data_IF_978725835527
#
_entry.id   IF_978725835527
#
_cell.length_a   1.000
_cell.length_b   1.000
_cell.length_c   1.000
_cell.angle_alpha   90.00
_cell.angle_beta   90.00
_cell.angle_gamma   90.00
#
_symmetry.space_group_name_H-M   'P 1'
#
loop_
_entity.id
_entity.type
_entity.pdbx_description
1 polymer ?
#
# COMPACT_ATOMS: atom_id res chain seq x y z
N UNK A 1 -15.60 -6.87 -11.76
CA UNK A 1 -15.40 -5.90 -11.53
C UNK A 1 -13.89 -5.63 -11.62
N UNK A 2 -13.61 -3.87 -12.19
CA UNK A 2 -12.34 -3.66 -12.47
C UNK A 2 -12.01 -3.31 -11.25
N UNK A 3 -10.87 -3.28 -10.92
CA UNK A 3 -9.94 -2.81 -9.88
C UNK A 3 -8.64 -2.23 -10.08
N UNK A 4 -8.74 -0.32 -9.51
CA UNK A 4 -7.76 0.18 -10.03
C UNK A 4 -6.29 0.22 -8.91
N UNK A 5 -5.12 -0.52 -9.08
CA UNK A 5 -4.05 -0.13 -8.17
C UNK A 5 -3.34 1.27 -8.45
N UNK A 6 -3.31 1.99 -7.94
CA UNK A 6 -2.85 3.54 -8.11
C UNK A 6 -1.15 3.81 -7.34
N UNK A 7 -0.11 4.08 -7.84
CA UNK A 7 1.38 3.80 -8.11
C UNK A 7 1.27 5.31 -8.00
N UNK A 8 1.43 6.13 -6.31
CA UNK A 8 2.93 7.13 -6.35
C UNK A 8 3.84 7.45 -6.49
N UNK A 9 4.97 7.79 -7.36
CA UNK A 9 6.30 8.22 -7.55
C UNK A 9 6.81 9.11 -7.56
N UNK A 10 8.24 8.53 -7.93
CA UNK A 10 9.09 9.61 -8.38
C UNK A 10 10.37 9.44 -9.60
N UNK A 11 10.71 10.32 -9.95
CA UNK A 11 11.87 9.63 -11.17
C UNK A 11 13.20 9.27 -10.05
N UNK A 12 13.77 8.44 -10.65
CA UNK A 12 14.51 7.22 -10.48
C UNK A 12 14.95 6.51 -9.57
N UNK A 13 13.40 6.16 -9.10
CA UNK A 13 12.37 4.43 -8.79
C UNK A 13 12.31 3.85 -9.84
N UNK A 14 12.55 3.76 -10.65
CA UNK A 14 12.77 2.71 -11.98
C UNK A 14 12.82 1.38 -11.52
N UNK A 15 14.41 1.15 -10.81
CA UNK A 15 14.78 -0.05 -10.44
C UNK A 15 13.70 -0.98 -9.02
N UNK A 16 13.25 0.03 -8.63
CA UNK A 16 12.22 -0.32 -7.23
C UNK A 16 11.29 -0.74 -7.82
N UNK A 17 10.45 0.07 -8.97
CA UNK A 17 9.26 0.01 -9.50
C UNK A 17 9.27 -1.59 -10.35
N UNK A 18 10.24 -2.12 -10.58
CA UNK A 18 10.49 -3.28 -11.28
C UNK A 18 9.70 -4.65 -10.72
N UNK A 19 10.16 -4.72 -9.68
CA UNK A 19 9.53 -5.38 -8.54
C UNK A 19 7.76 -5.51 -8.28
N UNK A 20 7.52 -4.41 -8.25
CA UNK A 20 6.45 -3.71 -7.67
C UNK A 20 5.28 -4.00 -8.92
N UNK A 21 5.60 -3.35 -9.72
CA UNK A 21 5.11 -3.82 -10.61
C UNK A 21 4.80 -5.36 -11.53
N UNK A 22 6.09 -6.09 -11.28
CA UNK A 22 5.65 -7.78 -11.51
C UNK A 22 4.43 -8.47 -10.64
N UNK A 23 4.72 -7.67 -9.50
CA UNK A 23 3.60 -8.34 -8.40
C UNK A 23 2.33 -7.81 -8.67
N UNK A 24 2.34 -6.74 -9.69
CA UNK A 24 1.23 -6.26 -9.75
C UNK A 24 0.38 -7.29 -11.47
N UNK A 25 1.21 -7.32 -11.99
CA UNK A 25 0.61 -8.56 -13.47
C UNK A 25 0.94 -9.49 -12.50
N UNK A 26 1.44 -10.32 -11.76
CA UNK A 26 0.88 -11.73 -11.00
C UNK A 26 0.31 -11.96 -9.93
N UNK A 27 -0.61 -10.36 -9.96
CA UNK A 27 -2.13 -10.78 -9.51
C UNK A 27 -2.95 -11.43 -9.93
N UNK A 28 -3.73 -12.60 -9.18
CA UNK A 28 -5.07 -13.01 -9.50
C UNK A 28 -6.11 -12.72 -9.95
N UNK A 29 -6.57 -11.48 -9.71
CA UNK A 29 -7.65 -10.90 -9.85
C UNK A 29 -7.61 -10.44 -11.27
N UNK A 30 -8.56 -10.97 -12.33
CA UNK A 30 -9.05 -10.98 -13.88
C UNK A 30 -8.76 -9.06 -14.44
N UNK A 31 -9.74 -8.57 -13.12
CA UNK A 31 -10.00 -6.96 -13.28
C UNK A 31 -9.53 -6.05 -13.26
N UNK A 32 -8.33 -6.05 -13.36
CA UNK A 32 -7.41 -5.20 -13.23
C UNK A 32 -6.40 -3.72 -13.74
N UNK A 33 -6.16 -2.27 -13.54
CA UNK A 33 -5.55 -1.60 -14.26
C UNK A 33 -4.42 -1.05 -12.92
N UNK A 34 -3.18 -0.19 -13.30
CA UNK A 34 -2.49 0.43 -12.76
C UNK A 34 -1.85 1.00 -12.88
N UNK A 35 -2.64 2.73 -12.23
CA UNK A 35 -2.25 3.96 -12.71
C UNK A 35 -0.90 4.81 -11.97
N UNK A 36 0.10 4.76 -13.00
CA UNK A 36 1.43 5.60 -12.31
C UNK A 36 1.42 7.09 -12.40
N UNK A 37 1.85 7.29 -11.34
CA UNK A 37 1.85 9.07 -11.22
C UNK A 37 2.75 9.39 -11.20
N UNK A 38 3.72 10.01 -11.64
CA UNK A 38 4.96 10.63 -11.68
C UNK A 38 5.51 12.09 -11.51
N UNK A 39 4.22 12.96 -11.71
CA UNK A 39 4.10 14.56 -11.70
C UNK A 39 5.09 15.23 -10.50
N UNK A 40 5.71 16.34 -10.59
CA UNK A 40 6.28 16.57 -10.14
C UNK A 40 6.51 18.19 -9.99
N UNK A 41 6.18 18.68 -9.11
CA UNK A 41 6.29 18.52 -7.49
C UNK A 41 5.36 18.16 -6.43
N UNK A 42 4.65 16.96 -7.20
CA UNK A 42 3.29 17.22 -6.02
C UNK A 42 3.58 15.83 -4.94
N UNK A 43 2.97 16.59 -3.65
CA UNK A 43 2.97 15.26 -2.80
C UNK A 43 2.38 14.29 -3.16
N UNK A 44 2.80 13.06 -1.74
CA UNK A 44 2.09 11.77 -2.01
C UNK A 44 0.74 12.05 -2.06
N UNK A 45 -0.25 13.07 -1.52
CA UNK A 45 -1.62 12.68 -1.19
C UNK A 45 -2.11 13.29 -2.32
N UNK A 46 -1.36 14.33 -3.49
CA UNK A 46 -2.19 15.34 -4.09
C UNK A 46 -1.64 14.07 -5.51
N UNK A 47 -0.39 12.91 -5.91
CA UNK A 47 -0.38 12.08 -6.38
C UNK A 47 -1.06 11.03 -6.22
N UNK A 48 -1.96 10.56 -5.08
CA UNK A 48 -2.94 9.85 -4.99
C UNK A 48 -3.88 10.14 -5.10
N UNK A 49 -4.73 11.37 -5.34
CA UNK A 49 -5.29 11.78 -6.01
C UNK A 49 -5.71 12.31 -7.29
N UNK A 50 -4.54 12.22 -7.66
CA UNK A 50 -4.73 12.10 -9.33
C UNK A 50 -4.61 11.10 -10.08
N UNK A 51 -4.15 9.98 -9.20
CA UNK A 51 -3.87 8.29 -9.58
C UNK A 51 -5.65 8.03 -9.55
N UNK A 52 -6.18 8.45 -8.73
CA UNK A 52 -7.99 8.23 -8.36
C UNK A 52 -8.78 9.05 -9.13
N UNK A 53 -8.46 9.94 -10.00
CA UNK A 53 -9.15 10.76 -10.94
C UNK A 53 -8.85 9.94 -12.22
N UNK A 54 -7.66 9.22 -12.06
CA UNK A 54 -7.07 8.78 -13.75
C UNK A 54 -7.84 7.06 -14.12
N UNK A 55 -7.69 6.84 -12.76
CA UNK A 55 -8.75 5.24 -12.46
C UNK A 55 -9.96 5.14 -12.77
N UNK A 56 -10.03 3.76 -13.57
CA UNK A 56 -11.74 3.59 -14.04
C UNK A 56 -12.50 2.67 -13.24
N UNK A 57 -11.32 1.73 -11.97
CA UNK A 57 -12.35 0.85 -11.12
C UNK A 57 -13.18 1.65 -10.25
N UNK A 58 -14.14 0.56 -9.55
CA UNK A 58 -14.84 0.81 -8.19
C UNK A 58 -14.32 1.00 -7.32
N UNK A 59 -13.32 0.44 -6.66
CA UNK A 59 -12.27 -0.18 -6.15
C UNK A 59 -10.89 0.12 -6.35
N UNK A 60 -10.25 0.56 -5.41
CA UNK A 60 -9.13 1.41 -5.90
C UNK A 60 -8.24 0.85 -4.67
N UNK A 61 -6.71 0.30 -4.74
CA UNK A 61 -6.18 -0.03 -4.03
C UNK A 61 -4.73 0.49 -4.60
N UNK A 62 -4.36 1.13 -2.76
CA UNK A 62 -2.81 1.67 -2.81
C UNK A 62 -1.99 0.62 -3.54
N UNK A 63 -0.54 0.69 -4.15
CA UNK A 63 0.34 0.07 -4.89
C UNK A 63 1.65 0.94 -4.65
N UNK A 64 2.76 1.03 -3.77
CA UNK A 64 3.87 1.64 -3.58
C UNK A 64 4.68 1.20 -4.27
N UNK A 65 5.51 2.26 -4.85
CA UNK A 65 6.41 1.40 -6.07
C UNK A 65 7.46 0.97 -5.92
N UNK A 66 7.68 0.37 -4.21
CA UNK A 66 8.85 -0.08 -3.72
C UNK A 66 8.84 -1.14 -2.73
N UNK A 67 7.19 -1.36 -2.79
CA UNK A 67 6.55 -2.65 -1.64
C UNK A 67 6.57 -4.25 -2.79
N UNK A 68 6.72 -4.79 -2.07
CA UNK A 68 6.70 -6.87 -2.25
C UNK A 68 5.17 -6.65 -1.83
N UNK A 69 4.11 -7.55 -3.03
CA UNK A 69 3.11 -8.24 -2.65
C UNK A 69 2.91 -9.29 -3.42
N UNK A 70 2.20 -10.30 -1.99
CA UNK A 70 1.95 -10.90 -2.76
C UNK A 70 0.61 -11.31 -3.83
N UNK A 71 0.55 -12.70 -5.22
CA UNK A 71 -0.03 -12.68 -5.87
C UNK A 71 -1.49 -12.67 -5.39
N UNK A 72 -2.22 -12.73 -4.48
CA UNK A 72 -3.38 -12.99 -3.48
C UNK A 72 -4.04 -11.88 -3.35
N UNK A 73 -3.12 -10.59 -2.96
CA UNK A 73 -3.50 -9.53 -2.44
C UNK A 73 -4.45 -8.82 -2.61
N UNK A 74 -4.67 -8.76 -4.22
CA UNK A 74 -5.83 -7.98 -4.33
C UNK A 74 -7.42 -8.51 -3.98
N UNK A 75 -7.23 -9.96 -4.32
CA UNK A 75 -8.45 -11.20 -4.50
C UNK A 75 -8.93 -11.01 -2.63
N UNK A 76 -7.58 -11.02 -1.72
CA UNK A 76 -7.88 -10.83 -0.13
C UNK A 76 -8.43 -9.89 0.18
N UNK A 77 -7.80 -8.34 0.19
CA UNK A 77 -8.83 -7.48 0.13
C UNK A 77 -10.17 -6.95 -0.15
N UNK A 78 -10.01 -6.64 -1.78
CA UNK A 78 -11.27 -6.73 -2.17
C UNK A 78 -12.78 -7.55 -1.97
N UNK A 79 -12.23 -9.10 -1.86
CA UNK A 79 -13.17 -9.69 -1.36
C UNK A 79 -13.58 -9.50 0.11
N UNK A 80 -12.73 -9.26 1.33
CA UNK A 80 -12.99 -8.69 2.77
C UNK A 80 -13.67 -7.50 2.64
N UNK A 81 -13.48 -6.50 2.29
CA UNK A 81 -13.93 -5.25 1.32
C UNK A 81 -15.19 -5.40 1.44
N UNK A 82 -15.86 -6.14 0.38
CA UNK A 82 -16.99 -6.17 0.41
C UNK A 82 -18.15 -6.97 1.10
N UNK A 83 -17.07 -8.37 1.56
CA UNK A 83 -17.94 -9.62 2.68
C UNK A 83 -18.69 -8.45 3.82
N UNK A 84 -17.57 -7.75 4.03
CA UNK A 84 -18.05 -6.78 5.46
C UNK A 84 -18.84 -5.49 5.45
N UNK A 85 -19.24 -5.08 3.78
CA UNK A 85 -19.63 -3.87 3.92
C UNK A 85 -18.88 -2.86 4.07
N UNK A 86 -17.33 -2.62 3.98
CA UNK A 86 -16.72 -1.74 4.19
C UNK A 86 -16.62 -0.87 3.41
N UNK A 87 -15.92 0.17 3.76
CA UNK A 87 -15.35 1.31 2.73
C UNK A 87 -13.66 1.78 2.73
N UNK A 88 -13.04 0.83 3.79
CA UNK A 88 -11.65 0.56 3.60
C UNK A 88 -11.43 -0.53 4.24
N UNK A 89 -10.72 -1.12 3.47
CA UNK A 89 -9.86 -2.33 3.79
C UNK A 89 -8.17 -2.09 3.60
N UNK A 90 -7.51 -2.51 4.96
CA UNK A 90 -5.68 -2.66 4.88
C UNK A 90 -5.41 -3.75 5.37
N UNK A 91 -4.18 -3.59 5.64
CA UNK A 91 -3.50 -4.65 6.72
C UNK A 91 -2.88 -3.80 7.91
N UNK A 92 -3.16 -4.21 9.15
CA UNK A 92 -2.67 -3.61 10.25
C UNK A 92 -1.13 -4.23 11.14
N UNK A 93 -0.74 -5.43 10.10
CA UNK A 93 0.21 -5.46 10.32
C UNK A 93 1.48 -5.88 8.88
N UNK A 94 2.39 -5.70 9.29
CA UNK A 94 3.29 -5.71 7.73
C UNK A 94 4.82 -6.57 8.74
N UNK A 95 5.81 -7.19 7.43
CA UNK A 95 7.32 -6.91 7.50
C UNK A 95 7.92 -5.93 7.41
N UNK A 96 8.79 -5.58 7.23
CA UNK A 96 9.95 -4.43 6.66
C UNK A 96 10.74 -5.66 6.44
N UNK A 97 11.55 -4.97 5.63
CA UNK A 97 12.96 -5.66 5.01
C UNK A 97 14.36 -4.22 4.51
N UNK A 98 14.52 -4.45 5.86
CA UNK A 98 16.23 -3.11 5.48
C UNK A 98 16.88 -3.84 4.28
N UNK A 99 16.59 -3.57 3.44
CA UNK A 99 18.03 -3.97 2.00
C UNK A 99 19.35 -3.69 2.27
N UNK A 100 19.83 -2.34 3.46
CA UNK A 100 21.35 -2.24 3.27
C UNK A 100 21.79 -3.06 3.97
N UNK A 101 20.64 -3.37 5.31
CA UNK A 101 21.54 -4.01 6.39
C UNK A 101 21.36 -5.60 6.55
N UNK A 102 20.16 -5.89 5.31
CA UNK A 102 19.21 -6.80 5.12
C UNK A 102 18.99 -7.91 6.15
N UNK A 103 18.33 -7.01 7.02
CA UNK A 103 17.37 -7.45 8.02
C UNK A 103 16.09 -7.10 8.28
N UNK A 104 15.21 -8.21 8.51
CA UNK A 104 13.77 -8.13 8.89
C UNK A 104 13.37 -7.66 10.24
N UNK A 105 11.98 -6.87 10.22
CA UNK A 105 10.95 -5.98 11.52
C UNK A 105 9.69 -6.43 11.37
N UNK A 106 8.90 -6.77 12.07
CA UNK A 106 7.31 -6.62 11.65
C UNK A 106 7.43 -5.66 12.62
N UNK A 107 5.76 -5.11 12.09
CA UNK A 107 4.70 -4.33 12.74
C UNK A 107 3.86 -4.74 12.81
N UNK A 108 3.04 -4.49 14.16
CA UNK A 108 1.59 -4.88 14.36
C UNK A 108 1.21 -3.79 14.92
N UNK A 109 0.42 -3.56 14.51
CA UNK A 109 -0.74 -2.30 14.99
C UNK A 109 -1.73 -2.62 15.50
N UNK A 110 -2.91 -1.54 16.00
CA UNK A 110 -4.40 -1.53 15.92
C UNK A 110 -5.18 -2.31 15.15
N UNK A 111 -6.46 -2.84 15.59
CA UNK A 111 -7.61 -3.26 14.60
C UNK A 111 -8.71 -1.75 14.18
N UNK A 112 -8.06 -0.58 14.30
CA UNK A 112 -8.85 0.22 13.82
C UNK A 112 -8.09 1.42 12.72
N UNK A 113 -6.93 0.68 12.57
CA UNK A 113 -5.95 1.50 11.59
C UNK A 113 -5.25 0.82 10.42
N UNK A 114 -5.36 0.67 9.24
CA UNK A 114 -4.30 0.38 8.44
C UNK A 114 -3.38 1.05 8.12
N UNK A 115 -2.17 -0.04 7.78
CA UNK A 115 -0.34 0.85 7.16
C UNK A 115 -1.03 1.75 5.96
N UNK A 116 -1.16 2.79 5.57
CA UNK A 116 -1.08 3.68 4.31
C UNK A 116 -1.03 2.65 3.22
N UNK A 117 0.51 2.07 3.13
CA UNK A 117 1.04 1.36 1.84
C UNK A 117 -0.06 0.32 1.36
N UNK A 118 -1.48 -0.33 2.76
CA UNK A 118 -1.78 -1.50 2.53
C UNK A 118 -3.59 -0.78 1.68
N UNK A 119 -3.63 0.40 1.68
CA UNK A 119 -5.12 0.65 1.75
C UNK A 119 -5.48 0.39 0.06
N UNK A 120 -6.90 -0.01 0.71
CA UNK A 120 -8.49 -0.71 -0.31
C UNK A 120 -9.37 -0.39 0.11
N UNK A 121 -10.08 0.85 -1.33
CA UNK A 121 -10.97 1.33 -0.80
C UNK A 121 -11.44 1.93 -1.97
N UNK A 122 -13.44 2.11 -1.46
CA UNK A 122 -14.47 2.19 -2.41
C UNK A 122 -14.00 3.11 -3.16
N UNK A 123 -14.29 3.67 -4.62
CA UNK A 123 -14.06 4.95 -5.08
C UNK A 123 -15.21 6.46 -4.77
N UNK A 124 -16.42 5.84 -4.09
CA UNK A 124 -17.07 6.24 -3.88
C UNK A 124 -16.34 7.19 -2.27
N UNK A 125 -16.02 6.47 -1.27
CA UNK A 125 -15.65 6.78 -0.38
C UNK A 125 -13.85 7.96 -0.75
N UNK A 126 -13.63 7.85 -1.81
CA UNK A 126 -12.48 8.40 -1.65
C UNK A 126 -13.31 9.80 -2.34
N UNK A 127 -14.19 9.93 -3.36
CA UNK A 127 -15.09 10.76 -4.28
C UNK A 127 -15.35 12.16 -2.59
N UNK A 128 -16.03 11.59 -1.57
CA UNK A 128 -16.35 12.32 -0.32
C UNK A 128 -15.00 12.24 0.62
N UNK A 129 -13.50 11.81 0.50
CA UNK A 129 -13.19 11.84 1.98
C UNK A 129 -11.53 11.82 0.71
N UNK A 130 -10.89 12.83 0.15
CA UNK A 130 -9.96 12.79 -0.85
C UNK A 130 -8.87 12.84 0.12
N UNK A 131 -7.44 12.54 -0.03
CA UNK A 131 -6.22 12.96 0.37
C UNK A 131 -5.78 13.85 0.93
N UNK A 132 -5.41 14.51 2.07
CA UNK A 132 -4.82 15.65 1.65
C UNK A 132 -3.70 16.04 1.42
N UNK A 133 -3.26 16.96 0.50
CA UNK A 133 -2.31 17.43 -0.14
C UNK A 133 -1.61 18.29 0.20
N UNK A 134 -1.73 18.97 1.82
CA UNK A 134 -1.43 19.97 1.99
C UNK A 134 -0.52 19.60 3.59
N UNK A 135 0.17 18.12 3.37
CA UNK A 135 0.56 17.97 4.97
C UNK A 135 1.95 18.53 4.92
N UNK A 136 2.13 19.65 6.17
CA UNK A 136 2.91 20.56 7.14
C UNK A 136 4.06 19.51 6.94
N UNK A 137 5.13 19.70 6.04
CA UNK A 137 6.41 18.94 6.13
C UNK A 137 6.48 17.98 4.92
N UNK A 138 5.82 18.00 3.87
CA UNK A 138 5.97 17.41 2.69
C UNK A 138 5.82 15.85 2.96
N UNK A 139 5.04 15.16 3.00
CA UNK A 139 4.30 14.03 2.81
C UNK A 139 4.24 12.54 4.15
N UNK A 140 3.46 13.76 5.17
CA UNK A 140 3.45 12.26 6.04
C UNK A 140 2.11 12.63 7.10
N UNK A 141 1.62 11.64 7.02
CA UNK A 141 -0.10 11.69 7.65
C UNK A 141 -1.33 11.65 6.49
N UNK A 142 -1.51 11.76 5.01
CA UNK A 142 -1.83 11.67 4.13
C UNK A 142 -3.36 10.41 4.46
N UNK A 143 -2.50 9.25 4.76
CA UNK A 143 -3.15 7.81 5.20
C UNK A 143 -3.96 7.54 6.58
N UNK A 144 -3.34 8.58 7.48
CA UNK A 144 -3.88 8.66 8.66
C UNK A 144 -5.39 9.57 8.51
N UNK A 145 -5.58 10.69 8.05
CA UNK A 145 -6.16 11.90 7.49
C UNK A 145 -7.42 11.29 6.73
N UNK A 146 -6.68 10.35 5.57
CA UNK A 146 -8.05 9.69 4.96
C UNK A 146 -8.81 8.42 5.39
N UNK A 147 -8.19 8.24 6.53
CA UNK A 147 -9.05 7.15 7.28
C UNK A 147 -9.95 7.39 8.19
N UNK A 148 -9.61 9.05 8.77
CA UNK A 148 -10.12 9.37 9.62
C UNK A 148 -11.58 8.99 9.69
N UNK A 149 -12.59 9.65 8.92
CA UNK A 149 -13.81 9.67 9.22
C UNK A 149 -14.45 8.04 9.07
N UNK A 150 -13.48 7.22 8.09
CA UNK A 150 -13.89 5.80 7.93
C UNK A 150 -13.93 5.32 9.59
N UNK A 151 -12.96 5.33 10.01
CA UNK A 151 -12.52 4.84 11.25
C UNK A 151 -13.54 5.55 12.46
N UNK A 152 -14.07 7.04 12.41
CA UNK A 152 -15.01 7.22 13.41
C UNK A 152 -16.64 6.71 12.98
N UNK A 153 -16.66 6.70 11.85
CA UNK A 153 -18.15 6.01 11.01
C UNK A 153 -18.01 4.37 11.49
N UNK A 154 -16.78 3.75 12.08
CA UNK A 154 -16.47 2.32 11.83
C UNK A 154 -16.49 1.87 10.76
N UNK A 155 -16.19 2.15 9.78
CA UNK A 155 -16.57 1.78 8.32
C UNK A 155 -14.67 1.54 7.45
N UNK A 156 -14.22 1.15 8.64
CA UNK A 156 -12.56 0.78 8.44
C UNK A 156 -12.82 -1.05 8.67
N UNK A 157 -11.73 -1.53 7.88
CA UNK A 157 -11.60 -3.02 8.07
C UNK A 157 -10.24 -3.20 8.03
N UNK A 158 -9.58 -3.14 9.28
CA UNK A 158 -7.78 -3.41 9.49
C UNK A 158 -7.47 -5.18 9.93
N UNK A 159 -6.58 -5.43 9.21
CA UNK A 159 -6.67 -7.05 9.25
C UNK A 159 -5.48 -7.38 9.43
N UNK A 160 -4.98 -8.14 10.46
CA UNK A 160 -3.86 -8.81 10.50
C UNK A 160 -3.48 -10.02 9.01
N UNK A 161 -2.25 -9.82 7.95
CA UNK A 161 -2.06 -10.42 7.00
C UNK A 161 -0.22 -10.21 7.04
N UNK A 162 0.35 -10.93 7.50
CA UNK A 162 1.39 -11.31 7.52
C UNK A 162 2.15 -11.33 6.11
N UNK A 163 1.83 -12.22 5.33
CA UNK A 163 1.95 -12.59 4.36
C UNK A 163 1.51 -12.30 3.18
N UNK A 164 1.25 -10.86 3.46
CA UNK A 164 0.22 -10.44 2.03
C UNK A 164 1.26 -9.25 1.29
N UNK A 165 2.09 -8.20 2.31
CA UNK A 165 3.33 -7.54 2.06
C UNK A 165 4.55 -7.42 2.49
N UNK A 166 5.37 -6.90 2.02
CA UNK A 166 6.84 -6.76 2.75
C UNK A 166 7.24 -5.21 2.24
N UNK A 167 7.12 -4.42 3.46
CA UNK A 167 7.85 -2.79 2.68
C UNK A 167 9.05 -2.80 2.75
N UNK A 168 9.96 -2.33 1.70
CA UNK A 168 11.40 -2.14 1.24
C UNK A 168 11.81 -1.19 2.10
N UNK A 169 12.96 -0.77 2.80
CA UNK A 169 13.49 -0.05 2.98
C UNK A 169 14.85 -0.05 2.56
N UNK A 170 15.32 1.09 1.80
CA UNK A 170 16.17 1.15 0.76
C UNK A 170 16.76 3.00 1.15
N UNK A 171 16.57 3.37 1.95
CA UNK A 171 16.92 4.87 2.33
C UNK A 171 16.21 5.94 1.72
N UNK A 172 15.67 5.97 0.38
CA UNK A 172 15.20 6.71 0.18
C UNK A 172 13.41 6.77 0.15
N UNK A 173 13.32 5.97 1.22
CA UNK A 173 11.84 5.89 1.51
C UNK A 173 11.04 7.36 1.94
N UNK A 174 10.15 7.56 1.68
CA UNK A 174 9.65 9.12 2.26
C UNK A 174 9.07 8.63 3.49
N UNK A 175 8.74 7.54 4.13
CA UNK A 175 8.37 7.13 5.42
C UNK A 175 9.81 7.36 6.44
N UNK A 176 9.70 8.25 7.31
CA UNK A 176 11.19 8.14 8.27
C UNK A 176 12.32 6.73 8.62
N UNK A 177 13.14 6.60 8.36
CA UNK A 177 13.67 5.48 9.02
C UNK A 177 14.12 5.35 10.54
N UNK A 178 12.78 6.08 11.15
CA UNK A 178 13.30 6.36 12.64
C UNK A 178 12.40 5.59 13.42
N UNK A 179 11.37 4.75 12.87
CA UNK A 179 10.72 3.82 13.18
C UNK A 179 11.33 2.20 13.65
N UNK A 180 11.63 2.07 15.36
CA UNK A 180 12.44 0.75 15.16
C UNK A 180 11.24 -0.27 16.00
N UNK A 181 11.34 -1.14 14.71
CA UNK A 181 9.89 -2.29 15.00
C UNK A 181 10.57 -3.73 15.42
N UNK A 182 10.19 -4.03 16.20
CA UNK A 182 10.67 -5.84 16.36
C UNK A 182 11.68 -6.38 15.47
N UNK A 183 12.35 -6.73 15.82
CA UNK A 183 13.51 -7.50 14.51
C UNK A 183 12.90 -9.08 14.72
N UNK A 184 12.82 -9.29 13.88
CA UNK A 184 12.65 -11.27 13.47
C UNK A 184 13.77 -11.70 12.54
N UNK A 185 13.58 -13.55 12.54
CA UNK A 185 14.15 -13.75 11.96
C UNK A 185 13.92 -13.45 10.05
N UNK A 186 15.18 -13.29 9.71
CA UNK A 186 14.82 -12.97 7.99
C UNK A 186 13.89 -14.35 7.20
N UNK A 187 14.08 -15.36 8.00
CA UNK A 187 13.16 -16.07 7.60
C UNK A 187 11.42 -16.06 7.51
N UNK A 188 11.67 -15.25 8.88
CA UNK A 188 9.50 -15.23 8.92
C UNK A 188 8.80 -14.46 7.99
N UNK A 189 9.78 -13.43 6.99
CA UNK A 189 9.39 -13.37 5.40
C UNK A 189 8.96 -13.91 4.29
N UNK A 190 7.73 -13.57 3.79
CA UNK A 190 7.05 -14.53 3.22
C UNK A 190 8.29 -15.45 2.11
N UNK A 191 7.55 -16.47 1.97
CA UNK A 191 8.88 -17.38 1.12
C UNK A 191 8.56 -17.42 -0.37
N UNK A 192 7.65 -16.53 -0.97
CA UNK A 192 7.45 -15.97 -2.27
C UNK A 192 7.68 -14.98 -2.31
N UNK A 193 8.22 -14.37 -1.50
CA UNK A 193 9.17 -12.64 -1.34
C UNK A 193 10.42 -13.55 -1.77
N UNK A 194 11.16 -14.51 -1.35
CA UNK A 194 12.45 -14.57 -1.79
C UNK A 194 12.54 -14.83 -3.27
N UNK A 195 11.54 -15.35 -3.44
CA UNK A 195 11.51 -16.40 -4.94
C UNK A 195 11.30 -15.18 -5.99
N UNK A 196 10.09 -14.57 -5.85
CA UNK A 196 10.02 -13.31 -6.88
C UNK A 196 11.55 -12.38 -6.49
N UNK A 197 12.06 -12.13 -5.18
CA UNK A 197 13.06 -11.28 -5.16
C UNK A 197 14.61 -12.05 -5.96
N UNK A 198 14.45 -13.16 -6.45
CA UNK A 198 15.78 -13.98 -6.56
C UNK A 198 15.40 -14.51 -8.38
N UNK A 199 14.49 -14.35 -8.97
CA UNK A 199 14.13 -14.29 -10.43
C UNK A 199 13.58 -13.78 -10.98
N UNK A 200 14.20 -12.57 -10.49
CA UNK A 200 14.29 -11.02 -11.94
C UNK A 200 15.55 -10.75 -11.94
#
# INVERSE_FOLDING_TARGET
MLVSAIMPTTVGREPLMALAGQCFIQQDWPEKELIIVYEEPLTIGAKLNRACELAKGDILIRWDSDDWSATTRITDQVNRLIQNQKSISGYNSMYFWDMLKNRASKYTGTTDYSLGTSLCFTRKYWEANRFKEDTKNGSYGEDLFFQEKARADKNTLSIQADQMMVARLHGSNCSSNKVVFPVVPIEALPKQFFTDMNGG
#
